data_IF_808863368170
#
_entry.id   IF_808863368170
#
_cell.length_a   1.000
_cell.length_b   1.000
_cell.length_c   1.000
_cell.angle_alpha   90.00
_cell.angle_beta   90.00
_cell.angle_gamma   90.00
#
_symmetry.space_group_name_H-M   'P 1'
#
loop_
_entity.id
_entity.type
_entity.pdbx_description
1 polymer ?
#
# COMPACT_ATOMS: atom_id res chain seq x y z
N UNK A 1 3.83 13.25 -4.72
CA UNK A 1 3.58 13.49 -2.92
C UNK A 1 4.39 14.79 -2.86
N UNK A 2 3.43 16.20 -2.08
CA UNK A 2 5.02 16.54 -1.90
C UNK A 2 5.75 16.93 -0.34
N UNK A 3 6.16 15.46 0.13
CA UNK A 3 6.92 14.90 1.48
C UNK A 3 8.19 15.87 1.45
N UNK A 4 8.82 16.25 0.36
CA UNK A 4 10.18 16.73 0.19
C UNK A 4 9.65 18.41 1.03
N UNK A 5 8.89 18.70 0.69
CA UNK A 5 8.70 20.20 1.39
C UNK A 5 8.57 20.43 3.42
N UNK A 6 8.03 18.97 3.47
CA UNK A 6 8.02 18.57 4.98
C UNK A 6 6.25 18.97 5.09
N UNK A 7 5.48 18.77 4.49
CA UNK A 7 4.24 19.10 4.69
C UNK A 7 3.68 17.69 4.73
N UNK A 8 3.26 17.32 6.10
CA UNK A 8 2.35 16.28 5.95
C UNK A 8 1.12 16.01 5.25
N UNK A 9 0.84 14.66 4.64
CA UNK A 9 -0.52 14.73 3.93
C UNK A 9 -1.43 14.39 4.66
N UNK A 10 -2.95 15.30 4.54
CA UNK A 10 -3.96 14.91 5.29
C UNK A 10 -4.54 13.83 4.91
N UNK A 11 -4.90 13.19 5.61
CA UNK A 11 -6.39 12.53 5.14
C UNK A 11 -7.61 12.76 4.57
N UNK A 12 -8.15 12.61 3.73
CA UNK A 12 -9.60 12.47 3.37
C UNK A 12 -10.68 12.52 4.54
N UNK A 13 -12.04 13.13 4.14
CA UNK A 13 -12.71 12.46 5.10
C UNK A 13 -13.67 11.20 4.76
N UNK A 14 -13.75 10.81 5.56
CA UNK A 14 -14.78 9.27 5.02
C UNK A 14 -15.73 9.71 4.30
N UNK A 15 -16.46 10.68 3.81
CA UNK A 15 -17.55 10.98 3.40
C UNK A 15 -16.83 11.29 1.88
N UNK A 16 -15.89 12.18 1.96
CA UNK A 16 -14.81 12.51 0.29
C UNK A 16 -14.69 10.88 -0.28
N UNK A 17 -13.93 10.37 0.83
CA UNK A 17 -13.41 8.80 -0.46
C UNK A 17 -14.40 7.97 -0.45
N UNK A 18 -15.58 7.89 0.19
CA UNK A 18 -16.80 7.10 0.03
C UNK A 18 -17.87 7.42 -1.02
N UNK A 19 -17.12 8.96 -1.54
CA UNK A 19 -17.97 9.54 -2.99
C UNK A 19 -16.99 9.36 -4.31
N UNK A 20 -15.51 9.29 -3.92
CA UNK A 20 -14.64 8.72 -4.69
C UNK A 20 -14.35 7.66 -5.45
N UNK A 21 -13.64 7.17 -6.54
CA UNK A 21 -12.94 6.51 -7.28
C UNK A 21 -12.57 5.38 -6.18
N UNK A 22 -11.60 6.15 -4.90
CA UNK A 22 -11.10 5.02 -4.02
C UNK A 22 -11.43 3.49 -3.72
N UNK A 23 -10.30 2.92 -3.40
CA UNK A 23 -10.78 1.01 -3.63
C UNK A 23 -9.81 1.04 -2.07
N UNK A 24 -10.15 -0.37 -1.68
CA UNK A 24 -9.42 -0.80 -0.20
C UNK A 24 -9.34 -2.17 -1.19
N UNK A 25 -7.99 -2.37 -1.09
CA UNK A 25 -7.52 -3.80 -1.04
C UNK A 25 -7.09 -4.32 -0.10
N UNK A 26 -7.61 -5.78 0.19
CA UNK A 26 -7.22 -6.39 1.44
C UNK A 26 -5.92 -7.67 1.10
N UNK A 27 -5.01 -7.94 1.41
CA UNK A 27 -4.30 -9.20 1.64
C UNK A 27 -4.04 -9.78 2.68
N UNK A 28 -4.12 -11.49 2.88
CA UNK A 28 -3.74 -11.72 4.26
C UNK A 28 -2.98 -13.32 3.98
N UNK A 29 -1.82 -13.24 4.11
CA UNK A 29 -0.90 -14.22 3.27
C UNK A 29 0.20 -14.30 4.44
N UNK A 30 1.46 -15.03 4.33
CA UNK A 30 2.90 -15.16 5.07
C UNK A 30 3.66 -14.36 3.92
N UNK A 31 4.43 -13.50 4.34
CA UNK A 31 6.07 -12.85 3.81
C UNK A 31 7.40 -13.67 4.05
N UNK A 32 7.39 -14.67 3.61
CA UNK A 32 8.57 -15.59 3.99
C UNK A 32 10.10 -15.20 3.67
N UNK A 33 10.06 -14.12 2.85
CA UNK A 33 11.17 -13.10 2.40
C UNK A 33 11.50 -12.46 2.53
N UNK A 34 10.49 -11.50 3.86
CA UNK A 34 10.67 -10.38 4.04
C UNK A 34 10.43 -9.62 2.99
N UNK A 35 9.88 -10.00 1.79
CA UNK A 35 9.50 -8.98 0.39
C UNK A 35 8.73 -7.63 0.62
N UNK A 36 7.76 -7.86 1.52
CA UNK A 36 7.10 -6.78 1.55
C UNK A 36 7.68 -5.83 2.43
N UNK A 37 8.55 -6.39 3.53
CA UNK A 37 9.20 -5.74 4.49
C UNK A 37 10.10 -4.74 4.22
N UNK A 38 10.66 -5.41 3.10
CA UNK A 38 11.76 -4.40 1.95
C UNK A 38 11.62 -3.45 1.54
N UNK A 39 10.26 -3.87 0.74
CA UNK A 39 9.61 -2.62 0.03
C UNK A 39 8.76 -1.46 0.70
N UNK A 40 8.34 -2.02 1.66
CA UNK A 40 7.90 -1.30 3.19
C UNK A 40 8.48 0.09 3.67
N UNK A 41 10.19 -1.04 3.96
CA UNK A 41 10.58 0.13 3.74
C UNK A 41 12.09 1.25 3.31
N UNK A 42 11.58 0.59 2.05
CA UNK A 42 12.23 1.49 1.05
C UNK A 42 11.08 2.65 0.77
N UNK A 43 10.14 2.59 0.99
CA UNK A 43 8.87 3.96 1.37
C UNK A 43 9.11 4.35 2.71
N UNK A 44 9.44 4.06 3.67
CA UNK A 44 9.96 4.48 4.84
C UNK A 44 10.73 5.06 4.88
N UNK A 45 12.10 4.80 4.36
CA UNK A 45 13.34 5.90 3.79
C UNK A 45 13.32 6.79 3.15
N UNK A 46 12.40 7.21 2.67
CA UNK A 46 11.49 8.52 1.95
C UNK A 46 10.63 9.17 2.33
N UNK A 47 10.20 8.22 3.32
CA UNK A 47 9.27 9.46 4.38
C UNK A 47 10.27 10.15 5.35
N UNK A 48 9.05 11.91 6.08
CA UNK A 48 10.01 11.85 7.25
C UNK A 48 8.97 11.52 8.44
N UNK A 49 8.51 10.31 8.42
CA UNK A 49 7.61 10.03 9.45
C UNK A 49 8.16 8.80 10.30
N UNK A 50 7.93 8.40 11.32
CA UNK A 50 8.52 7.35 12.65
C UNK A 50 7.27 6.50 12.86
N UNK A 51 7.58 5.05 12.81
CA UNK A 51 6.51 4.26 13.32
C UNK A 51 6.85 3.46 14.39
N UNK A 52 6.72 4.20 15.86
CA UNK A 52 7.39 3.95 17.18
C UNK A 52 6.83 2.50 17.90
N UNK A 53 5.41 2.26 16.79
CA UNK A 53 4.13 1.39 17.92
C UNK A 53 4.72 0.11 17.04
N UNK A 54 5.84 -0.26 16.43
CA UNK A 54 6.09 -1.43 15.90
C UNK A 54 7.21 -1.72 16.99
N UNK A 55 8.00 -0.78 17.58
CA UNK A 55 8.71 -1.41 18.92
C UNK A 55 7.98 -1.75 19.84
N UNK A 56 7.35 -1.88 19.90
CA UNK A 56 5.78 -2.17 21.07
C UNK A 56 5.40 -3.30 20.37
N UNK A 57 5.44 -3.58 19.48
CA UNK A 57 4.75 -4.97 19.11
C UNK A 57 5.71 -6.64 19.43
N UNK A 58 5.18 -6.93 20.59
CA UNK A 58 5.67 -7.73 21.33
C UNK A 58 5.04 -9.13 20.47
N UNK A 59 3.88 -9.13 20.90
CA UNK A 59 2.95 -10.29 19.80
C UNK A 59 3.41 -10.47 18.62
N UNK A 60 3.33 -9.30 17.56
CA UNK A 60 3.99 -10.01 16.29
C UNK A 60 5.58 -9.71 16.03
N UNK A 61 6.39 -9.72 16.85
CA UNK A 61 8.01 -10.19 16.92
C UNK A 61 7.96 -11.56 17.89
N UNK A 62 7.11 -11.94 18.35
CA UNK A 62 7.00 -13.20 19.16
C UNK A 62 6.62 -14.24 17.75
N UNK A 63 5.91 -13.69 16.98
CA UNK A 63 5.44 -14.99 16.18
C UNK A 63 6.17 -15.39 14.70
N UNK A 64 6.57 -16.30 14.44
CA UNK A 64 7.41 -16.47 13.65
C UNK A 64 6.69 -17.30 12.68
N UNK A 65 5.67 -17.23 12.50
CA UNK A 65 4.73 -17.71 11.21
C UNK A 65 4.58 -17.11 9.86
N UNK A 66 5.26 -15.47 10.02
CA UNK A 66 5.46 -14.35 8.82
C UNK A 66 4.07 -13.99 8.08
N UNK A 67 3.16 -14.75 9.32
CA UNK A 67 1.59 -14.26 8.96
C UNK A 67 1.32 -12.66 8.83
N UNK A 68 0.62 -12.15 7.77
CA UNK A 68 0.33 -10.86 7.74
C UNK A 68 -1.24 -10.54 7.27
N UNK A 69 -1.82 -9.45 8.03
CA UNK A 69 -3.03 -9.05 6.81
C UNK A 69 -1.88 -7.85 6.37
N UNK A 70 -2.36 -6.98 5.15
CA UNK A 70 -1.97 -5.21 4.50
C UNK A 70 -3.36 -5.39 4.34
N UNK A 71 -3.63 -4.05 4.23
CA UNK A 71 -4.46 -3.09 3.78
C UNK A 71 -3.88 -1.63 3.16
N UNK A 72 -4.41 -2.04 2.02
CA UNK A 72 -3.90 -0.55 0.88
C UNK A 72 -5.09 0.20 0.17
N UNK A 73 -5.10 1.26 0.57
CA UNK A 73 -6.42 2.52 0.50
C UNK A 73 -5.70 3.46 -0.89
N UNK A 74 -6.64 3.31 -1.81
CA UNK A 74 -6.06 4.21 -2.77
C UNK A 74 -6.76 5.60 -2.27
N UNK A 75 -6.25 6.68 -3.14
CA UNK A 75 -6.57 7.79 -2.59
C UNK A 75 -6.89 8.53 -1.40
N UNK A 76 -5.90 7.86 -0.16
CA UNK A 76 -5.99 7.67 0.67
C UNK A 76 -6.34 9.58 1.49
N UNK A 77 -5.37 10.14 0.86
CA UNK A 77 -4.94 11.76 1.39
C UNK A 77 -5.40 12.41 0.24
N UNK A 78 -5.68 13.78 0.71
CA UNK A 78 -6.23 14.88 -0.35
C UNK A 78 -4.83 15.48 -1.61
N UNK A 79 -4.15 14.85 -1.43
CA UNK A 79 -3.17 15.08 -2.28
C UNK A 79 -3.01 14.06 -3.94
N UNK A 80 -3.93 13.23 -3.17
CA UNK A 80 -4.36 11.70 -3.99
C UNK A 80 -3.21 10.54 -4.11
N UNK A 81 -2.58 10.73 -3.05
CA UNK A 81 -1.51 10.02 -2.29
C UNK A 81 -2.45 8.36 -1.56
N UNK A 82 -1.64 7.42 -1.83
CA UNK A 82 -2.37 6.08 -1.30
C UNK A 82 -1.15 5.61 -0.04
N UNK A 83 -2.18 4.87 0.58
CA UNK A 83 -2.30 4.83 1.72
C UNK A 83 -1.87 2.98 2.03
N UNK A 84 -1.09 2.39 3.33
CA UNK A 84 -0.55 1.42 3.35
C UNK A 84 -0.13 0.68 5.23
N UNK A 85 -1.25 -0.09 5.69
CA UNK A 85 -0.85 -0.10 6.82
C UNK A 85 -0.77 -1.99 6.82
N UNK A 86 -0.26 -2.32 7.54
CA UNK A 86 -0.05 -4.10 7.90
C UNK A 86 -0.20 -4.52 9.34
N UNK A 87 -0.70 -5.76 9.75
CA UNK A 87 -1.08 -6.34 11.02
C UNK A 87 -0.31 -7.38 11.02
N UNK A 88 0.97 -7.42 11.72
CA UNK A 88 1.88 -8.60 12.09
C UNK A 88 0.94 -9.44 12.97
N UNK A 89 1.27 -11.26 12.51
CA UNK A 89 1.05 -12.16 13.66
C UNK A 89 -0.44 -12.51 13.66
N UNK A 90 -0.46 -13.76 14.06
CA UNK A 90 -1.96 -14.20 14.07
C UNK A 90 -2.67 -13.79 14.97
N UNK A 91 -1.89 -13.51 16.62
CA UNK A 91 -2.95 -12.96 17.16
C UNK A 91 -3.35 -11.78 17.11
N UNK A 92 -2.71 -10.86 16.48
CA UNK A 92 -3.13 -9.54 16.40
C UNK A 92 -3.99 -9.79 14.76
N UNK A 93 -3.74 -10.00 13.74
CA UNK A 93 -4.70 -10.33 13.10
C UNK A 93 -5.58 -11.20 13.39
N UNK A 94 -6.41 -11.83 14.35
CA UNK A 94 -7.30 -12.27 14.72
C UNK A 94 -8.03 -10.97 15.34
N UNK A 95 -7.59 -10.26 16.26
CA UNK A 95 -8.11 -9.06 16.79
C UNK A 95 -8.66 -8.14 16.00
N UNK A 96 -7.50 -8.13 14.99
CA UNK A 96 -8.41 -7.33 13.33
C UNK A 96 -8.86 -7.74 12.84
N UNK A 97 -9.80 -9.11 12.52
CA UNK A 97 -10.56 -9.47 12.01
C UNK A 97 -12.06 -9.48 12.79
N UNK A 98 -11.89 -9.75 14.39
CA UNK A 98 -13.12 -9.39 14.90
C UNK A 98 -13.44 -8.07 15.05
N UNK A 99 -12.40 -6.70 15.03
CA UNK A 99 -12.77 -5.62 14.89
C UNK A 99 -14.00 -5.42 14.05
N UNK A 100 -13.91 -6.12 12.73
CA UNK A 100 -14.75 -5.86 12.04
C UNK A 100 -15.98 -5.53 11.40
N UNK A 101 -16.67 -6.60 12.23
CA UNK A 101 -17.73 -6.09 13.00
C UNK A 101 -18.25 -5.74 14.22
N UNK A 102 -17.72 -5.98 14.93
CA UNK A 102 -17.75 -4.78 16.21
C UNK A 102 -17.48 -3.17 16.52
N UNK A 103 -17.36 -2.40 14.75
CA UNK A 103 -17.31 -1.45 14.99
C UNK A 103 -16.14 -0.58 15.11
N UNK A 104 -15.74 -0.96 16.25
CA UNK A 104 -14.45 -0.29 16.68
C UNK A 104 -13.06 -0.61 15.61
N UNK A 105 -12.69 0.56 15.85
CA UNK A 105 -11.56 0.43 14.57
C UNK A 105 -10.43 -0.19 14.95
N UNK A 106 -9.24 -0.63 14.25
CA UNK A 106 -8.23 -1.40 14.95
C UNK A 106 -7.08 -0.57 15.81
N UNK A 107 -6.95 -0.69 16.66
CA UNK A 107 -6.08 0.27 17.34
C UNK A 107 -4.62 -0.18 18.08
N UNK A 108 -4.28 -1.24 18.04
CA UNK A 108 -3.13 -2.28 18.47
C UNK A 108 -1.81 -1.88 17.29
N UNK A 109 -0.83 -2.25 17.68
CA UNK A 109 0.16 -1.85 16.91
C UNK A 109 0.22 -2.83 15.38
N UNK A 110 0.85 -2.29 14.51
CA UNK A 110 0.85 -2.42 12.91
C UNK A 110 2.21 -1.26 12.54
N UNK A 111 2.07 -1.84 11.27
CA UNK A 111 3.19 -0.49 10.34
C UNK A 111 2.04 -0.15 9.75
N UNK A 112 2.42 1.24 9.22
CA UNK A 112 1.75 1.68 8.23
C UNK A 112 3.05 3.23 7.26
N UNK A 113 2.63 3.11 5.95
CA UNK A 113 3.17 3.84 5.42
C UNK A 113 2.44 4.96 4.15
N UNK A 114 2.38 6.09 4.01
CA UNK A 114 2.21 6.55 2.52
C UNK A 114 2.88 5.87 1.81
N UNK A 115 1.95 5.73 0.54
CA UNK A 115 2.65 4.86 -0.77
C UNK A 115 3.02 6.33 -1.69
N UNK A 116 4.49 6.04 -1.93
CA UNK A 116 4.96 6.83 -3.16
C UNK A 116 5.55 6.01 -3.90
N UNK A 117 6.31 4.95 -3.88
CA UNK A 117 6.72 4.21 -4.76
C UNK A 117 6.36 3.19 -5.26
N UNK A 118 5.54 2.32 -4.50
CA UNK A 118 4.71 1.64 -5.07
C UNK A 118 3.51 1.46 -5.06
N UNK A 119 2.67 1.28 -5.92
CA UNK A 119 1.29 1.09 -6.25
C UNK A 119 1.05 -0.62 -5.88
N UNK A 120 -0.56 -0.85 -5.60
CA UNK A 120 -1.29 -2.29 -5.14
C UNK A 120 -0.99 -3.10 -5.64
N UNK A 121 -0.74 -3.02 -6.94
CA UNK A 121 -0.27 -4.16 -7.98
C UNK A 121 1.10 -4.86 -7.70
N UNK A 122 1.91 -3.91 -7.66
CA UNK A 122 3.69 -4.17 -7.45
C UNK A 122 3.87 -4.76 -5.81
N UNK A 123 2.77 -4.26 -4.60
CA UNK A 123 2.54 -4.66 -3.64
C UNK A 123 2.16 -6.40 -3.45
N UNK A 124 1.47 -6.30 -4.14
CA UNK A 124 0.24 -7.68 -4.27
C UNK A 124 1.11 -8.89 -4.88
N UNK A 125 1.59 -8.32 -5.64
CA UNK A 125 2.51 -9.43 -6.72
C UNK A 125 3.69 -9.74 -6.64
N UNK A 126 4.27 -9.36 -5.41
CA UNK A 126 5.82 -9.22 -4.78
C UNK A 126 6.10 -11.18 -4.69
N UNK A 127 7.34 -11.33 -5.29
CA UNK A 127 7.47 -12.81 -5.03
C UNK A 127 7.96 -13.20 -3.99
N UNK A 128 7.83 -14.37 -3.36
CA UNK A 128 7.75 -14.84 -1.95
C UNK A 128 6.78 -14.53 -1.03
N UNK A 129 5.46 -13.65 -1.09
CA UNK A 129 4.42 -13.91 -0.60
C UNK A 129 3.27 -15.08 -0.81
N UNK A 130 3.08 -16.05 0.53
CA UNK A 130 2.08 -16.88 0.59
C UNK A 130 0.81 -16.54 0.24
N UNK A 131 -0.12 -16.24 -0.25
CA UNK A 131 -1.38 -15.64 -0.60
C UNK A 131 -2.41 -16.20 0.01
N UNK A 132 -3.20 -16.44 1.02
CA UNK A 132 -4.24 -16.81 1.75
C UNK A 132 -5.37 -16.54 1.31
N UNK A 133 -5.20 -15.07 1.41
CA UNK A 133 -6.67 -14.26 0.72
C UNK A 133 -6.17 -13.04 0.00
N UNK A 134 -6.69 -12.62 -0.59
CA UNK A 134 -6.72 -11.47 -1.64
C UNK A 134 -8.21 -10.34 -1.63
N UNK A 135 -8.80 -9.78 -1.55
CA UNK A 135 -9.92 -9.00 -1.82
C UNK A 135 -9.45 -7.46 -1.98
N UNK A 136 -10.93 -6.83 -3.18
CA UNK A 136 -11.05 -5.49 -3.39
C UNK A 136 -12.18 -5.23 -2.27
N UNK A 137 -12.34 -4.53 -1.15
CA UNK A 137 -13.40 -4.53 -0.63
C UNK A 137 -14.52 -3.42 -0.94
N UNK A 138 -15.69 -3.94 -1.19
CA UNK A 138 -16.37 -3.25 -1.69
C UNK A 138 -17.32 -2.27 -0.77
N UNK A 139 -17.55 -0.97 -1.28
CA UNK A 139 -18.09 0.17 -0.93
C UNK A 139 -19.93 -0.22 -0.44
N UNK A 140 -20.51 -0.88 -0.94
CA UNK A 140 -21.64 -1.46 -0.50
C UNK A 140 -21.85 -2.89 0.13
N UNK A 141 -20.59 -3.62 0.08
CA UNK A 141 -21.01 -5.05 1.28
C UNK A 141 -21.41 -5.23 2.57
N UNK A 142 -22.06 -5.90 2.72
CA UNK A 142 -22.80 -5.16 4.57
C UNK A 142 -22.89 -3.88 5.03
N UNK A 143 -23.48 -3.13 3.82
CA UNK A 143 -23.79 -1.80 4.35
C UNK A 143 -22.47 -0.49 3.87
N UNK A 144 -20.99 -1.21 3.54
CA UNK A 144 -19.92 -0.96 3.92
C UNK A 144 -18.98 -0.92 4.88
N UNK A 145 -19.70 -1.66 6.15
CA UNK A 145 -19.25 -1.75 7.53
C UNK A 145 -17.94 -2.22 7.41
N UNK A 146 -17.22 -3.20 6.54
CA UNK A 146 -15.94 -3.66 6.50
C UNK A 146 -15.09 -2.44 5.73
N UNK A 147 -15.57 -1.78 4.78
CA UNK A 147 -14.78 -0.36 4.16
C UNK A 147 -14.57 0.37 4.93
N UNK A 148 -15.62 0.96 6.01
CA UNK A 148 -15.54 1.84 6.67
C UNK A 148 -14.89 1.50 7.78
N UNK A 149 -14.93 0.27 8.37
CA UNK A 149 -13.54 0.02 9.67
C UNK A 149 -12.56 -0.06 9.10
N UNK A 150 -11.91 -0.98 7.91
CA UNK A 150 -11.22 -0.81 7.68
C UNK A 150 -10.05 0.88 7.10
N UNK A 151 -11.59 1.82 6.85
CA UNK A 151 -10.42 3.17 6.35
C UNK A 151 -10.51 3.35 7.88
N UNK A 152 -11.35 3.87 8.79
CA UNK A 152 -10.98 4.19 10.43
C UNK A 152 -9.92 3.35 10.74
N UNK A 153 -9.63 2.28 10.57
CA UNK A 153 -8.57 1.37 11.36
C UNK A 153 -7.07 2.35 10.58
N UNK A 154 -7.34 2.85 8.85
CA UNK A 154 -6.04 3.79 8.60
C UNK A 154 -5.94 4.64 9.01
N UNK A 155 -7.01 5.28 9.28
CA UNK A 155 -6.48 6.81 9.80
C UNK A 155 -6.28 6.75 11.63
N UNK A 156 -6.49 5.32 12.04
CA UNK A 156 -5.76 5.46 13.80
C UNK A 156 -4.11 4.41 13.67
N UNK A 157 -4.02 4.07 12.41
CA UNK A 157 -2.11 3.52 12.01
C UNK A 157 -1.60 5.19 11.58
N UNK A 158 -2.83 5.62 10.85
CA UNK A 158 -1.90 7.69 10.37
C UNK A 158 -1.62 8.08 11.63
N UNK A 159 -2.70 8.30 12.93
CA UNK A 159 -2.31 9.10 14.01
C UNK A 159 -1.34 8.75 14.72
N UNK A 160 -1.26 7.47 14.80
CA UNK A 160 0.58 6.98 15.50
C UNK A 160 1.49 6.93 15.07
N UNK A 161 1.47 7.65 13.57
CA UNK A 161 2.64 8.23 12.93
C UNK A 161 3.23 9.67 13.43
N UNK A 162 4.73 9.41 13.78
CA UNK A 162 5.20 10.84 14.20
C UNK A 162 6.05 11.49 13.15
N UNK A 163 5.98 12.92 13.12
CA UNK A 163 7.05 12.90 12.23
C UNK A 163 8.21 13.78 12.87
N UNK A 164 9.41 13.49 11.97
CA UNK A 164 11.02 13.60 12.12
C UNK A 164 11.38 14.68 11.54
N UNK A 165 11.84 15.91 12.35
CA UNK A 165 12.27 16.55 11.67
C UNK A 165 14.27 16.18 11.05
N UNK A 166 14.45 15.36 11.82
CA UNK A 166 16.30 14.75 11.63
C UNK A 166 15.93 13.87 10.16
N UNK A 167 15.10 13.12 10.31
CA UNK A 167 14.60 11.96 9.03
C UNK A 167 14.20 13.12 7.50
N UNK A 168 13.49 14.42 7.96
CA UNK A 168 13.48 14.87 6.76
C UNK A 168 14.20 15.52 6.23
N UNK A 169 15.32 16.39 7.18
CA UNK A 169 17.01 16.91 7.07
C UNK A 169 17.82 15.55 6.57
N UNK A 170 18.00 14.33 6.45
CA UNK A 170 18.55 13.59 5.98
C UNK A 170 18.08 13.02 4.59
N UNK A 171 16.59 13.36 4.65
CA UNK A 171 16.09 13.14 3.27
C UNK A 171 16.71 14.36 2.38
N UNK A 172 16.48 15.32 2.85
CA UNK A 172 16.88 16.84 2.24
C UNK A 172 18.31 16.41 1.76
N UNK A 173 19.18 16.27 2.87
CA UNK A 173 20.83 15.88 2.10
C UNK A 173 20.73 14.77 0.99
N UNK A 174 20.31 13.51 1.47
CA UNK A 174 20.16 12.81 0.55
C UNK A 174 20.09 13.42 -1.06
N UNK A 175 18.84 13.98 -1.32
CA UNK A 175 18.68 14.60 -2.66
C UNK A 175 19.20 15.89 -3.63
N UNK A 176 19.73 16.18 -1.87
CA UNK A 176 20.27 17.27 -2.64
C UNK A 176 22.26 16.53 -2.93
N UNK A 177 22.42 15.94 -2.67
CA UNK A 177 23.96 14.69 -3.05
C UNK A 177 23.25 14.15 -4.32
N UNK A 178 22.36 13.53 -4.19
CA UNK A 178 21.61 13.00 -5.45
C UNK A 178 21.92 14.41 -7.00
N UNK A 179 21.37 15.01 -6.83
CA UNK A 179 20.86 16.00 -7.51
C UNK A 179 22.32 16.48 -8.06
N UNK A 180 23.33 17.10 -7.06
CA UNK A 180 24.62 17.24 -7.13
C UNK A 180 25.45 16.16 -8.16
N UNK A 181 25.25 14.71 -8.28
CA UNK A 181 26.06 14.05 -8.94
C UNK A 181 25.37 13.84 -10.36
N UNK A 182 24.04 13.93 -10.42
CA UNK A 182 23.40 13.82 -11.32
C UNK A 182 23.76 14.96 -12.32
N UNK A 183 23.74 16.14 -11.99
CA UNK A 183 24.09 17.64 -12.82
C UNK A 183 25.25 17.39 -13.22
N UNK A 184 26.39 16.52 -11.85
CA UNK A 184 28.06 16.43 -12.71
C UNK A 184 28.19 15.46 -13.72
N UNK A 185 26.95 14.57 -13.48
CA UNK A 185 26.94 13.50 -14.84
C UNK A 185 26.76 13.80 -16.40
N UNK A 186 25.61 14.83 -16.50
CA UNK A 186 24.69 15.22 -17.05
C UNK A 186 26.29 16.29 -17.69
N UNK A 187 26.95 17.39 -16.84
CA UNK A 187 28.04 17.86 -17.71
C UNK A 187 29.04 17.28 -18.51
N UNK A 188 29.50 16.11 -17.56
CA UNK A 188 30.56 15.01 -18.04
C UNK A 188 30.12 14.77 -19.35
N UNK A 189 28.44 14.25 -19.46
CA UNK A 189 28.11 13.62 -21.11
C UNK A 189 28.08 14.64 -22.25
N UNK A 190 27.75 15.86 -21.41
CA UNK A 190 27.46 17.06 -22.53
C UNK A 190 28.91 16.99 -23.22
N UNK A 191 30.18 17.26 -22.34
CA UNK A 191 31.16 17.57 -22.96
C UNK A 191 31.89 16.37 -23.70
N UNK A 192 31.70 15.21 -23.24
CA UNK A 192 31.82 14.52 -24.47
C UNK A 192 31.25 14.51 -25.42
N UNK A 193 30.03 14.46 -25.90
CA UNK A 193 29.53 14.85 -27.11
C UNK A 193 30.46 16.27 -28.15
N UNK A 194 30.73 17.12 -27.13
CA UNK A 194 31.04 18.06 -27.53
C UNK A 194 32.73 18.02 -28.24
N UNK A 195 33.18 16.81 -27.68
CA UNK A 195 34.55 16.30 -28.09
C UNK A 195 34.26 15.73 -29.68
N UNK A 196 33.23 15.01 -29.70
CA UNK A 196 33.32 14.43 -31.15
C UNK A 196 32.67 15.20 -32.20
N UNK A 197 31.88 16.64 -31.56
CA UNK A 197 31.37 16.70 -33.13
C UNK A 197 32.83 17.41 -33.86
N UNK A 198 33.94 17.84 -33.66
CA UNK A 198 34.69 18.63 -33.83
C UNK A 198 36.13 17.81 -34.83
N UNK A 199 35.56 16.49 -34.94
CA UNK A 199 36.68 15.29 -35.42
C UNK A 199 36.13 15.28 -37.19
N UNK A 200 34.71 15.70 -37.18
CA UNK A 200 33.53 15.03 -38.59
C UNK A 200 33.97 16.22 -39.43
N UNK A 201 34.96 17.65 -39.70
CA UNK A 201 34.58 18.73 -40.51
C UNK A 201 36.27 18.68 -41.24
N UNK A 202 37.27 17.52 -41.68
CA UNK A 202 37.61 17.56 -42.82
C UNK A 202 37.32 16.56 -43.83
N UNK A 203 37.20 17.75 -44.70
CA UNK A 203 38.08 16.71 -46.01
C UNK A 203 36.62 15.66 -46.91
N UNK A 204 35.51 16.25 -47.41
CA UNK A 204 34.87 15.20 -48.70
C UNK A 204 34.68 16.56 -49.60
N UNK A 205 35.65 17.05 -50.24
CA UNK A 205 34.99 17.73 -51.76
C UNK A 205 34.96 16.63 -52.98
N UNK A 206 33.90 16.10 -53.42
CA UNK A 206 33.80 15.63 -54.56
C UNK A 206 32.48 15.66 -55.05
N UNK A 207 31.86 16.25 -56.01
CA UNK A 207 30.75 16.53 -56.51
C UNK A 207 30.21 15.22 -57.49
N UNK A 208 28.97 15.06 -57.05
CA UNK A 208 28.61 13.46 -57.56
C UNK A 208 27.08 14.23 -57.39
N UNK A 209 26.42 14.28 -58.76
CA UNK A 209 25.29 14.29 -58.99
C UNK A 209 24.89 13.04 -59.51
N UNK A 210 23.67 12.54 -58.63
CA UNK A 210 23.08 11.03 -59.15
C UNK A 210 21.83 11.34 -58.60
N UNK A 211 21.35 10.48 -59.43
CA UNK A 211 19.31 10.89 -59.77
C UNK A 211 19.05 10.31 -58.98
N UNK A 212 17.05 10.89 -58.74
CA UNK A 212 16.31 10.33 -58.57
C UNK A 212 16.05 8.93 -58.79
N UNK A 213 15.61 8.27 -57.26
CA UNK A 213 14.90 6.93 -57.53
C UNK A 213 14.10 6.86 -55.90
N UNK A 214 12.69 7.16 -56.60
CA UNK A 214 11.68 6.94 -55.72
C UNK A 214 11.53 5.59 -54.57
N UNK A 215 11.37 5.75 -53.52
CA UNK A 215 10.87 5.01 -52.81
C UNK A 215 9.35 3.99 -52.44
N UNK A 216 9.61 2.95 -53.11
CA UNK A 216 8.84 1.89 -53.36
C UNK A 216 8.41 1.33 -51.97
N UNK A 217 7.36 1.60 -51.56
CA UNK A 217 6.07 1.24 -49.86
C UNK A 217 6.56 -0.46 -50.32
N UNK A 218 7.08 -1.28 -48.64
CA UNK A 218 6.31 -2.39 -48.59
C UNK A 218 5.21 -2.46 -48.04
N UNK A 219 4.06 -2.68 -48.85
CA UNK A 219 2.65 -2.89 -48.62
C UNK A 219 3.36 -4.39 -47.85
N UNK A 220 3.07 -4.31 -47.03
CA UNK A 220 2.92 -5.95 -46.23
C UNK A 220 0.90 -6.84 -45.67
N UNK A 221 0.45 -6.97 -46.51
CA UNK A 221 -0.47 -7.13 -46.89
C UNK A 221 -0.34 -8.97 -45.56
N UNK A 222 -0.86 -8.98 -44.80
CA UNK A 222 -2.16 -10.25 -45.02
C UNK A 222 -1.70 -11.59 -43.93
N UNK A 223 -1.74 -11.50 -42.28
CA UNK A 223 -2.03 -12.80 -42.30
C UNK A 223 -3.33 -13.08 -40.91
N UNK A 224 -4.80 -13.24 -41.14
CA UNK A 224 -5.47 -13.38 -40.57
C UNK A 224 -5.35 -15.09 -39.17
N UNK A 225 -6.41 -15.21 -39.15
CA UNK A 225 -6.53 -15.48 -37.72
C UNK A 225 -6.19 -16.99 -37.36
N UNK A 226 -5.71 -17.79 -35.95
CA UNK A 226 -5.70 -18.89 -35.40
C UNK A 226 -7.29 -19.33 -34.53
N UNK A 227 -7.97 -19.45 -35.03
CA UNK A 227 -9.07 -20.25 -34.51
C UNK A 227 -8.27 -21.30 -34.04
N UNK A 228 -9.64 -21.34 -32.69
CA UNK A 228 -9.54 -22.93 -31.99
C UNK A 228 -9.13 -23.27 -30.64
N UNK A 229 -9.77 -23.49 -29.55
CA UNK A 229 -10.33 -24.83 -28.57
C UNK A 229 -10.62 -23.63 -27.68
N UNK A 230 -12.16 -23.93 -27.26
CA UNK A 230 -12.67 -25.29 -26.82
C UNK A 230 -11.97 -25.91 -25.53
N UNK A 231 -11.98 -25.39 -24.60
CA UNK A 231 -12.07 -26.36 -23.69
C UNK A 231 -13.33 -26.13 -22.21
N UNK A 232 -14.40 -27.34 -23.00
CA UNK A 232 -15.20 -27.31 -22.06
C UNK A 232 -15.03 -28.23 -20.71
N UNK A 233 -14.66 -27.73 -19.64
CA UNK A 233 -14.43 -28.44 -18.59
C UNK A 233 -15.33 -28.08 -17.62
N UNK A 234 -16.83 -29.29 -17.65
CA UNK A 234 -17.72 -29.57 -16.47
C UNK A 234 -17.69 -29.18 -15.43
N UNK A 235 -18.34 -28.91 -14.81
CA UNK A 235 -19.77 -28.58 -13.74
C UNK A 235 -19.07 -30.10 -12.97
N UNK A 236 -18.80 -29.30 -11.67
CA UNK A 236 -18.79 -30.25 -10.39
C UNK A 236 -19.17 -29.37 -9.52
N UNK A 237 -20.41 -29.30 -9.31
CA UNK A 237 -21.36 -29.43 -8.46
C UNK A 237 -20.88 -29.62 -7.19
N UNK A 238 -20.74 -28.63 -6.20
CA UNK A 238 -20.01 -28.90 -4.64
C UNK A 238 -21.31 -28.26 -3.84
N UNK A 239 -21.75 -29.95 -3.72
CA UNK A 239 -22.75 -30.22 -2.25
C UNK A 239 -22.38 -29.07 -1.64
N UNK A 240 -23.17 -28.00 -1.32
CA UNK A 240 -23.24 -26.67 -0.04
C UNK A 240 -24.26 -27.75 0.78
N UNK A 241 -22.96 -28.75 1.86
CA UNK A 241 -23.80 -28.66 3.19
C UNK A 241 -24.56 -28.06 3.95
N UNK A 242 -25.28 -28.16 4.46
CA UNK A 242 -26.96 -27.54 5.05
C UNK A 242 -25.58 -27.49 6.32
N UNK A 243 -25.51 -25.62 6.39
CA UNK A 243 -25.20 -25.02 7.39
C UNK A 243 -26.30 -25.38 8.61
N UNK A 244 -26.22 -26.02 10.14
CA UNK A 244 -27.21 -26.34 10.29
C UNK A 244 -27.32 -24.87 11.67
N UNK A 245 -28.62 -24.79 11.43
CA UNK A 245 -29.43 -23.51 12.07
C UNK A 245 -28.73 -23.40 13.68
N UNK A 246 -27.71 -22.92 14.13
CA UNK A 246 -27.61 -22.46 15.49
C UNK A 246 -28.81 -21.55 15.65
N UNK A 247 -29.57 -22.43 16.46
CA UNK A 247 -30.87 -21.85 17.31
C UNK A 247 -30.07 -20.80 18.34
N UNK A 248 -30.74 -19.66 18.33
CA UNK A 248 -30.27 -18.62 19.36
C UNK A 248 -30.66 -18.96 20.76
N UNK A 249 -29.17 -19.20 21.51
CA UNK A 249 -29.33 -19.23 23.09
C UNK A 249 -29.39 -17.90 23.63
N UNK A 250 -30.63 -17.52 23.91
CA UNK A 250 -31.03 -16.40 25.20
C UNK A 250 -29.86 -17.13 26.24
N UNK A 251 -28.88 -16.66 26.33
CA UNK A 251 -28.29 -16.20 27.54
C UNK A 251 -28.30 -14.56 28.37
N UNK A 252 -29.15 -15.00 28.93
CA UNK A 252 -29.42 -13.59 30.06
C UNK A 252 -28.29 -13.54 31.12
N UNK A 253 -27.87 -12.57 30.14
CA UNK A 253 -26.60 -11.84 31.78
C UNK A 253 -27.62 -11.16 32.93
N UNK A 254 -27.84 -12.20 33.89
CA UNK A 254 -27.57 -11.19 35.01
C UNK A 254 -26.82 -9.87 35.00
N UNK A 255 -26.97 -8.76 35.53
CA UNK A 255 -26.70 -7.40 35.76
C UNK A 255 -26.36 -7.80 37.55
N UNK A 256 -25.20 -7.25 37.97
CA UNK A 256 -25.07 -7.65 39.18
C UNK A 256 -26.01 -6.34 40.23
N UNK A 257 -26.91 -6.59 41.11
CA UNK A 257 -27.17 -5.09 41.42
C UNK A 257 -26.19 -4.32 42.14
N UNK A 258 -26.25 -2.54 42.04
CA UNK A 258 -25.32 -2.03 42.41
C UNK A 258 -25.58 -1.92 43.84
N UNK A 259 -24.83 -2.09 44.55
CA UNK A 259 -24.64 -1.80 46.23
C UNK A 259 -24.25 -0.44 46.36
N UNK A 260 -25.55 0.00 46.87
CA UNK A 260 -25.11 1.71 47.43
C UNK A 260 -24.47 1.53 48.66
N UNK A 261 -23.51 2.43 49.06
CA UNK A 261 -22.63 1.78 50.16
C UNK A 261 -22.01 3.89 50.58
N UNK A 262 -23.13 4.26 50.98
CA UNK A 262 -22.50 5.43 51.42
C UNK A 262 -21.96 5.73 52.66
N UNK A 263 -20.66 5.98 53.01
CA UNK A 263 -20.04 6.66 54.01
C UNK A 263 -19.69 7.92 54.28
N UNK A 264 -20.03 8.83 54.61
CA UNK A 264 -19.89 10.35 54.83
C UNK A 264 -18.88 10.03 56.12
N UNK A 265 -17.48 11.02 55.79
CA UNK A 265 -16.14 11.06 56.78
C UNK A 265 -16.12 12.74 56.75
N UNK A 266 -16.97 13.40 57.69
CA UNK A 266 -16.42 14.68 58.08
C UNK A 266 -15.22 15.22 59.01
N UNK A 267 -14.71 16.05 59.13
CA UNK A 267 -13.82 16.67 59.84
C UNK A 267 -12.55 15.87 60.56
N UNK A 268 -11.39 16.90 60.79
CA UNK A 268 -11.21 18.37 61.84
C UNK A 268 -9.70 18.22 61.03
N UNK A 269 -9.59 19.55 61.06
CA UNK A 269 -8.76 20.71 60.85
C UNK A 269 -7.15 20.47 61.19
#
# INVERSE_FOLDING_TARGET
MNLERGVIPTPDDLKTLLASDAEIYTFSGADHQSEIRIKLDEEFENTPLVNNRLVEDIEGEADLTHRLTLVYITDFFKDGSDFLYYVKGAANMSKFLLGTFGGKPYDRPCFASPMVVYDADEIFTSMGLDMFASDRVSKTDTKGIRWKYLYASGIKAWEKLRFSEEKLEAIRKRNEEFDKEEALRKRQAERELSDSETLFTSDTGDDGEIAASEPETPSTEGTTPGSNQDDQSDDAGEDLGEYERFEDSDVSMDTPDEAEGSEEGEILL
#
